data_IF_241760742739
#
_entry.id   IF_241760742739
#
_cell.length_a   1.000
_cell.length_b   1.000
_cell.length_c   1.000
_cell.angle_alpha   90.00
_cell.angle_beta   90.00
_cell.angle_gamma   90.00
#
_symmetry.space_group_name_H-M   'P 1'
#
loop_
_entity.id
_entity.type
_entity.pdbx_description
1 polymer ?
#
# COMPACT_ATOMS: atom_id res chain seq x y z
N UNK A 1 11.38 -44.94 44.28
CA UNK A 1 11.22 -44.21 43.45
C UNK A 1 10.32 -42.78 44.40
N UNK A 2 10.82 -41.29 44.67
CA UNK A 2 10.27 -40.63 45.56
C UNK A 2 9.15 -40.06 45.08
N UNK A 3 7.93 -40.41 45.84
CA UNK A 3 6.81 -39.84 44.72
C UNK A 3 6.57 -38.34 44.68
N UNK A 4 7.08 -37.82 46.03
CA UNK A 4 7.05 -36.11 45.45
C UNK A 4 8.11 -35.76 44.66
N UNK A 5 8.99 -36.35 43.84
CA UNK A 5 9.68 -36.40 42.86
C UNK A 5 9.26 -36.45 41.22
N UNK A 6 7.84 -37.43 41.62
CA UNK A 6 7.17 -37.68 40.70
C UNK A 6 5.97 -36.78 39.91
N UNK A 7 5.46 -36.25 41.10
CA UNK A 7 4.68 -34.90 41.17
C UNK A 7 5.23 -33.61 40.61
N UNK A 8 6.88 -33.58 40.98
CA UNK A 8 7.46 -32.67 40.68
C UNK A 8 7.80 -32.28 39.09
N UNK A 9 8.22 -33.07 38.97
CA UNK A 9 8.52 -33.69 37.18
C UNK A 9 7.04 -33.70 35.94
N UNK A 10 5.96 -34.19 37.04
CA UNK A 10 4.60 -33.87 36.07
C UNK A 10 4.10 -32.70 36.07
N UNK A 11 4.35 -31.45 36.85
CA UNK A 11 3.74 -30.73 37.62
C UNK A 11 4.40 -29.63 36.15
N UNK A 12 6.13 -30.31 36.35
CA UNK A 12 7.13 -29.20 35.24
C UNK A 12 6.52 -29.34 33.70
N UNK A 13 5.78 -30.47 33.39
CA UNK A 13 5.89 -31.28 32.30
C UNK A 13 4.22 -30.41 31.88
N UNK A 14 3.55 -30.38 32.47
CA UNK A 14 2.69 -29.48 31.92
C UNK A 14 2.25 -28.04 31.93
N UNK A 15 3.16 -27.42 33.04
CA UNK A 15 3.09 -25.61 32.86
C UNK A 15 4.47 -25.38 31.67
N UNK A 16 5.35 -26.03 31.16
CA UNK A 16 5.82 -25.48 30.61
C UNK A 16 5.46 -25.18 28.95
N UNK A 17 4.50 -26.60 28.59
CA UNK A 17 3.58 -26.34 26.94
C UNK A 17 2.43 -24.96 27.30
N UNK A 18 2.35 -24.78 28.55
CA UNK A 18 0.57 -24.55 28.84
C UNK A 18 0.99 -22.62 28.70
N UNK A 19 2.48 -22.47 29.66
CA UNK A 19 3.22 -20.80 29.56
C UNK A 19 4.21 -20.76 27.86
N UNK A 20 3.96 -21.89 27.47
CA UNK A 20 4.75 -21.39 26.00
C UNK A 20 3.39 -21.01 25.40
N UNK A 21 2.20 -21.50 25.31
CA UNK A 21 0.78 -21.62 24.49
C UNK A 21 0.77 -20.16 24.88
N UNK A 22 0.46 -19.75 26.36
CA UNK A 22 0.36 -18.33 27.09
C UNK A 22 1.17 -17.38 25.80
N UNK A 23 2.39 -16.95 25.96
CA UNK A 23 3.27 -16.56 26.07
C UNK A 23 3.24 -16.46 24.18
N UNK A 24 3.09 -17.79 23.27
CA UNK A 24 3.01 -17.16 22.11
C UNK A 24 1.68 -16.52 21.39
N UNK A 25 0.08 -16.74 22.40
CA UNK A 25 -1.07 -16.30 22.10
C UNK A 25 -0.86 -14.67 22.52
N UNK A 26 0.24 -14.33 23.47
CA UNK A 26 -0.72 -13.08 24.56
C UNK A 26 1.15 -11.99 23.58
N UNK A 27 0.91 -11.40 22.91
CA UNK A 27 1.75 -10.16 22.23
C UNK A 27 2.41 -9.40 23.22
N UNK A 28 2.92 -9.69 24.56
CA UNK A 28 3.22 -8.75 25.26
C UNK A 28 4.60 -8.09 24.98
N UNK A 29 5.28 -8.79 23.86
CA UNK A 29 6.59 -7.71 23.75
C UNK A 29 6.54 -7.34 21.95
N UNK A 30 5.07 -7.39 21.38
CA UNK A 30 4.81 -6.21 20.85
C UNK A 30 5.82 -5.25 20.89
N UNK A 31 6.80 -4.79 20.77
CA UNK A 31 7.09 -3.17 21.25
C UNK A 31 6.24 -2.49 19.72
N UNK A 32 5.51 -1.65 20.43
CA UNK A 32 4.89 -0.42 19.57
C UNK A 32 6.10 0.36 18.78
N UNK A 33 5.80 -0.53 17.64
CA UNK A 33 7.07 0.35 16.37
C UNK A 33 6.24 1.72 16.04
N UNK A 34 7.22 2.85 16.56
CA UNK A 34 6.42 4.21 16.76
C UNK A 34 5.86 4.22 15.28
N UNK A 35 4.82 4.53 15.34
CA UNK A 35 3.93 4.59 13.57
C UNK A 35 4.54 6.07 13.58
N UNK A 36 5.36 5.83 12.42
CA UNK A 36 5.79 7.02 11.47
C UNK A 36 4.72 7.85 11.17
N UNK A 37 5.10 9.63 11.92
CA UNK A 37 4.08 10.15 11.45
C UNK A 37 3.46 10.34 9.63
N UNK A 38 2.47 10.21 9.81
CA UNK A 38 2.09 9.97 8.39
C UNK A 38 2.66 11.49 7.29
N UNK A 39 3.85 11.17 6.75
CA UNK A 39 4.04 11.89 5.70
C UNK A 39 2.94 12.93 4.48
N UNK A 40 3.39 13.94 4.96
CA UNK A 40 2.49 15.44 3.96
C UNK A 40 2.03 14.52 3.08
N UNK A 41 2.62 13.99 2.28
CA UNK A 41 1.71 13.40 1.00
C UNK A 41 0.92 12.13 1.02
N UNK A 42 1.12 11.49 1.94
CA UNK A 42 0.09 10.13 2.69
C UNK A 42 -0.99 10.45 3.18
N UNK A 43 -0.80 11.76 4.00
CA UNK A 43 -2.27 12.71 4.40
C UNK A 43 -3.44 13.16 3.35
N UNK A 44 -2.41 13.85 2.17
CA UNK A 44 -3.14 14.25 1.47
C UNK A 44 -3.51 13.20 0.16
N UNK A 45 -2.92 12.34 0.43
CA UNK A 45 -3.20 10.81 -0.50
C UNK A 45 -4.67 10.50 0.26
N UNK A 46 -4.87 10.02 1.21
CA UNK A 46 -5.77 9.22 2.39
C UNK A 46 -6.80 10.16 2.36
N UNK A 47 -6.52 11.57 2.30
CA UNK A 47 -8.23 12.79 1.74
C UNK A 47 -8.26 12.76 0.66
N UNK A 48 -7.52 12.56 -0.66
CA UNK A 48 -7.78 12.57 -1.84
C UNK A 48 -8.59 11.42 -2.90
N UNK A 49 -8.02 10.20 -2.14
CA UNK A 49 -8.45 8.89 -1.98
C UNK A 49 -9.65 8.77 -1.70
N UNK A 50 -10.25 9.46 -0.66
CA UNK A 50 -11.84 9.20 -0.07
C UNK A 50 -12.98 10.28 -1.08
N UNK A 51 -12.47 11.32 -1.53
CA UNK A 51 -12.58 11.89 -2.61
C UNK A 51 -13.24 11.35 -4.04
N UNK A 52 -11.71 10.61 -4.61
CA UNK A 52 -12.07 10.25 -5.93
C UNK A 52 -12.70 8.90 -5.40
N UNK A 53 -12.96 8.40 -4.38
CA UNK A 53 -13.90 6.34 -4.01
C UNK A 53 -15.37 7.34 -4.30
N UNK A 54 -15.70 8.58 -3.56
CA UNK A 54 -16.82 9.46 -3.55
C UNK A 54 -17.33 9.73 -4.83
N UNK A 55 -16.47 10.42 -6.03
CA UNK A 55 -17.25 10.71 -7.36
C UNK A 55 -17.31 9.87 -7.67
N UNK A 56 -17.36 8.25 -7.92
CA UNK A 56 -17.61 7.33 -8.65
C UNK A 56 -18.51 6.29 -7.56
N UNK A 57 -18.81 6.61 -6.81
CA UNK A 57 -19.77 5.64 -5.55
C UNK A 57 -21.06 5.46 -5.96
N UNK A 58 -21.80 6.38 -6.88
CA UNK A 58 -23.35 5.75 -7.45
C UNK A 58 -22.78 5.30 -8.77
N UNK A 59 -21.61 4.95 -9.33
CA UNK A 59 -21.46 4.07 -10.63
C UNK A 59 -21.80 3.01 -10.93
N UNK A 60 -22.03 2.23 -11.26
CA UNK A 60 -22.14 0.61 -11.75
C UNK A 60 -21.97 0.31 -12.72
N UNK A 61 -20.76 -0.53 -12.81
CA UNK A 61 -20.76 -0.99 -14.52
C UNK A 61 -21.40 -2.07 -14.89
N UNK A 62 -22.17 -2.12 -15.98
CA UNK A 62 -23.03 -3.13 -16.26
C UNK A 62 -21.99 -3.91 -17.55
N UNK A 63 -20.89 -3.36 -18.13
CA UNK A 63 -19.77 -3.84 -19.15
C UNK A 63 -18.73 -3.51 -18.58
N UNK A 64 -17.08 -4.34 -19.15
CA UNK A 64 -16.25 -4.18 -19.14
C UNK A 64 -15.45 -2.95 -19.64
N UNK A 65 -16.32 -2.32 -20.07
CA UNK A 65 -15.63 -0.92 -20.67
C UNK A 65 -15.67 0.50 -19.86
N UNK A 66 -16.73 0.19 -18.82
CA UNK A 66 -17.59 1.34 -17.78
C UNK A 66 -16.74 0.91 -16.76
N UNK A 67 -16.29 -0.49 -16.32
CA UNK A 67 -15.11 -0.20 -15.05
C UNK A 67 -13.99 0.59 -15.92
N UNK A 68 -13.19 0.52 -17.15
CA UNK A 68 -12.08 1.10 -17.71
C UNK A 68 -12.38 2.68 -17.18
N UNK A 69 -13.53 3.09 -17.66
CA UNK A 69 -14.21 4.53 -17.86
C UNK A 69 -14.65 4.78 -16.30
N UNK A 70 -14.58 4.48 -15.38
CA UNK A 70 -15.09 4.46 -13.81
C UNK A 70 -13.40 4.34 -13.18
N UNK A 71 -12.75 3.84 -13.39
CA UNK A 71 -10.82 3.94 -12.75
C UNK A 71 -10.23 5.12 -13.61
N UNK A 72 -11.04 5.39 -15.10
CA UNK A 72 -10.05 6.23 -15.78
C UNK A 72 -10.92 8.17 -15.03
N UNK A 73 -11.92 8.14 -14.54
CA UNK A 73 -12.76 8.91 -13.90
C UNK A 73 -12.13 9.20 -12.58
N UNK A 74 -12.11 8.22 -11.68
CA UNK A 74 -11.48 8.09 -10.19
C UNK A 74 -10.30 8.77 -10.32
N UNK A 75 -9.31 8.57 -11.16
CA UNK A 75 -7.72 8.74 -11.33
C UNK A 75 -7.39 10.27 -11.32
N UNK A 76 -8.31 10.50 -12.84
CA UNK A 76 -8.35 12.12 -12.83
C UNK A 76 -9.08 12.63 -11.34
N UNK A 77 -10.05 12.56 -10.51
CA UNK A 77 -10.16 13.46 -9.49
C UNK A 77 -9.20 13.61 -8.75
N UNK A 78 -8.66 11.56 -8.03
CA UNK A 78 -7.25 12.04 -7.50
C UNK A 78 -6.05 13.09 -7.77
N UNK A 79 -6.22 12.68 -9.36
CA UNK A 79 -4.61 13.31 -9.77
C UNK A 79 -5.18 14.67 -9.57
N UNK A 80 -6.39 15.34 -9.47
CA UNK A 80 -6.75 16.97 -9.72
C UNK A 80 -6.53 17.51 -8.12
N UNK A 81 -6.98 16.18 -7.16
CA UNK A 81 -6.86 16.90 -5.22
C UNK A 81 -5.48 16.70 -5.23
N UNK A 82 -4.83 16.20 -5.67
CA UNK A 82 -3.13 15.96 -5.24
C UNK A 82 -2.51 17.05 -6.14
N UNK A 83 -3.05 17.63 -7.24
CA UNK A 83 -2.45 18.96 -7.88
C UNK A 83 -2.89 20.08 -7.14
N UNK A 84 -3.63 20.33 -6.52
CA UNK A 84 -4.89 21.16 -5.85
C UNK A 84 -3.65 21.42 -4.14
N UNK A 85 -3.38 20.42 -3.64
CA UNK A 85 -2.90 19.39 -2.69
C UNK A 85 -1.17 20.09 -2.72
N UNK A 86 -0.93 20.50 -4.30
CA UNK A 86 0.69 21.18 -4.50
C UNK A 86 1.45 19.76 -4.46
N UNK A 87 1.10 19.06 -4.77
CA UNK A 87 1.82 17.81 -5.37
C UNK A 87 1.83 17.71 -7.36
N UNK A 88 2.99 16.92 -7.17
CA UNK A 88 2.84 16.85 -8.95
C UNK A 88 3.59 15.15 -9.46
N UNK A 89 3.71 14.55 -10.23
CA UNK A 89 4.39 13.95 -11.19
C UNK A 89 6.40 14.16 -10.50
N UNK A 90 6.15 12.95 -10.26
CA UNK A 90 7.73 12.64 -9.92
C UNK A 90 8.46 12.60 -11.14
N UNK A 91 9.63 13.27 -11.01
CA UNK A 91 10.57 13.48 -12.77
C UNK A 91 11.43 12.01 -12.43
N UNK A 92 11.67 12.08 -11.72
CA UNK A 92 12.71 10.77 -10.89
C UNK A 92 11.55 9.42 -10.90
N UNK A 93 10.52 9.30 -10.60
CA UNK A 93 10.18 7.96 -10.66
C UNK A 93 9.73 7.94 -12.65
N UNK A 94 9.23 9.00 -13.23
CA UNK A 94 9.26 8.73 -14.83
C UNK A 94 10.71 7.66 -15.10
N UNK A 95 11.51 8.33 -14.83
CA UNK A 95 12.71 7.41 -15.04
C UNK A 95 13.10 6.38 -14.67
N UNK A 96 12.64 6.30 -13.39
CA UNK A 96 12.99 4.71 -12.95
C UNK A 96 11.71 3.33 -13.52
N UNK A 97 10.63 4.09 -13.60
CA UNK A 97 9.79 3.31 -14.51
C UNK A 97 9.47 2.89 -16.10
N UNK A 98 10.24 3.95 -16.65
CA UNK A 98 10.86 3.70 -17.92
C UNK A 98 10.95 2.09 -18.57
N UNK A 99 11.84 1.63 -18.13
CA UNK A 99 12.42 0.69 -18.15
C UNK A 99 11.41 -0.95 -17.55
N UNK A 100 10.47 -0.55 -16.65
CA UNK A 100 9.54 -0.96 -16.32
C UNK A 100 8.39 -1.02 -17.25
N UNK A 101 7.91 0.31 -17.53
CA UNK A 101 7.40 -0.26 -18.66
C UNK A 101 6.91 -0.47 -19.78
N UNK A 102 9.15 -0.91 -20.68
CA UNK A 102 9.18 -1.66 -21.25
C UNK A 102 9.12 -2.80 -21.53
N UNK A 103 9.59 -3.73 -20.14
CA UNK A 103 9.13 -4.92 -19.97
C UNK A 103 7.86 -5.29 -19.75
N UNK A 104 6.72 -4.82 -19.52
CA UNK A 104 5.49 -4.75 -19.06
C UNK A 104 4.61 -4.92 -20.67
N UNK A 105 5.41 -4.00 -21.41
CA UNK A 105 4.91 -3.44 -22.83
C UNK A 105 5.39 -5.25 -23.39
N UNK A 106 6.45 -5.67 -23.50
CA UNK A 106 7.02 -6.79 -24.22
C UNK A 106 6.02 -7.79 -23.46
N UNK A 107 6.02 -7.92 -22.21
CA UNK A 107 5.20 -9.34 -21.45
C UNK A 107 3.50 -9.33 -21.83
N UNK A 108 2.99 -8.04 -21.99
CA UNK A 108 1.71 -8.05 -21.93
C UNK A 108 1.22 -7.98 -23.60
N UNK A 109 2.35 -7.43 -24.16
CA UNK A 109 1.91 -7.35 -26.04
C UNK A 109 0.42 -6.18 -25.29
N UNK A 110 0.86 -5.04 -25.14
CA UNK A 110 0.19 -3.91 -25.41
C UNK A 110 1.87 -2.66 -25.51
N UNK A 111 1.20 -1.75 -25.65
CA UNK A 111 1.47 -0.71 -25.83
C UNK A 111 2.69 0.01 -24.99
N UNK A 112 3.63 0.74 -25.26
CA UNK A 112 4.83 1.10 -24.30
C UNK A 112 3.62 2.44 -23.92
N UNK A 113 2.97 2.96 -24.28
CA UNK A 113 2.01 4.10 -23.38
C UNK A 113 1.06 3.48 -22.31
N UNK A 114 0.46 2.54 -22.98
CA UNK A 114 -0.76 1.83 -21.73
C UNK A 114 0.18 1.12 -20.73
N UNK A 115 1.28 0.49 -21.12
CA UNK A 115 2.71 -0.04 -20.12
C UNK A 115 2.88 1.11 -19.27
N UNK A 116 2.58 2.37 -19.32
CA UNK A 116 3.29 3.43 -18.78
C UNK A 116 2.17 4.12 -18.02
N UNK A 117 1.21 4.07 -18.92
CA UNK A 117 -0.27 4.35 -18.05
C UNK A 117 -0.83 3.38 -17.17
N UNK A 118 -0.91 2.16 -17.85
CA UNK A 118 -1.09 1.24 -16.06
C UNK A 118 -0.09 1.47 -14.95
N UNK A 119 0.94 1.75 -15.28
CA UNK A 119 1.90 1.92 -13.94
C UNK A 119 2.26 3.12 -13.42
N UNK A 120 1.63 4.12 -13.65
CA UNK A 120 1.13 5.58 -13.06
C UNK A 120 -0.09 5.20 -12.61
N UNK A 121 -1.20 4.88 -13.16
CA UNK A 121 -2.14 4.48 -11.75
C UNK A 121 -2.51 3.60 -10.69
N UNK A 122 -1.44 2.62 -11.00
CA UNK A 122 -1.04 1.86 -10.06
C UNK A 122 -0.53 2.94 -8.55
N UNK A 123 1.10 3.64 -8.75
CA UNK A 123 1.59 4.14 -8.24
C UNK A 123 0.93 5.88 -7.62
N UNK A 124 0.01 6.12 -8.12
CA UNK A 124 -0.59 7.06 -7.75
C UNK A 124 -1.10 7.00 -6.59
N UNK A 125 -1.42 5.85 -6.27
CA UNK A 125 -2.25 5.17 -5.56
C UNK A 125 -1.55 4.59 -4.03
N UNK A 126 -0.13 4.72 -4.27
CA UNK A 126 0.86 4.24 -3.54
C UNK A 126 1.48 4.94 -2.14
N UNK A 127 0.89 4.68 -0.95
CA UNK A 127 1.71 5.56 0.16
C UNK A 127 2.99 5.53 0.43
N UNK A 128 3.80 4.94 -0.52
CA UNK A 128 5.46 3.98 0.00
C UNK A 128 5.74 4.28 -1.09
N UNK A 129 7.20 4.44 -1.28
CA UNK A 129 8.03 3.67 -2.10
C UNK A 129 8.07 1.92 -2.35
N UNK A 130 8.11 2.21 -3.70
CA UNK A 130 8.21 0.54 -4.09
C UNK A 130 9.90 0.17 -4.13
N UNK A 131 10.42 -1.08 -4.07
CA UNK A 131 12.17 -0.97 -4.37
C UNK A 131 12.19 -0.50 -5.83
N UNK A 132 12.03 -0.84 -7.01
CA UNK A 132 12.12 -0.36 -8.05
C UNK A 132 11.70 0.93 -8.96
N UNK A 133 11.23 2.21 -7.57
CA UNK A 133 10.59 2.81 -8.08
C UNK A 133 10.28 4.20 -6.84
N UNK A 134 10.48 5.14 -6.53
CA UNK A 134 10.26 6.24 -5.43
C UNK A 134 9.17 7.08 -5.86
N UNK A 135 8.52 7.23 -4.93
CA UNK A 135 6.88 7.58 -5.05
C UNK A 135 6.34 8.46 -6.34
N UNK A 136 5.26 8.52 -6.87
CA UNK A 136 4.80 8.93 -7.65
C UNK A 136 4.60 10.10 -7.52
N UNK A 137 4.10 10.97 -6.37
CA UNK A 137 3.89 12.44 -6.03
C UNK A 137 4.86 12.85 -5.12
N UNK A 138 5.28 14.15 -5.76
CA UNK A 138 6.16 15.12 -5.48
C UNK A 138 5.57 16.18 -5.05
N UNK A 139 6.39 16.98 -3.57
CA UNK A 139 5.92 18.24 -3.49
C UNK A 139 6.51 19.46 -4.65
N UNK A 140 5.49 20.20 -5.18
CA UNK A 140 5.71 21.47 -5.90
C UNK A 140 6.56 22.44 -4.84
N UNK A 141 7.90 23.01 -5.61
CA UNK A 141 8.80 23.52 -4.67
C UNK A 141 7.75 25.15 -4.29
N UNK A 142 7.99 25.40 -3.67
CA UNK A 142 7.21 26.98 -2.91
C UNK A 142 7.64 28.12 -4.23
N UNK A 143 6.28 28.56 -4.55
CA UNK A 143 7.59 29.37 -5.78
C UNK A 143 7.07 30.97 -4.85
#
# INVERSE_FOLDING_TARGET
MNMKFVYSLAALTVLCPMLYWVANTFDWFSADQPKAEPSAVSLALNSCSGIADKSVANLTAVVEYQKLEIAGRRARVLQNCMNDQGFTENPAWVKATQPLAQAAANTQHISLDEAQENLKRRDMEAFYPSQDAPLYWLAKPAQ
#
